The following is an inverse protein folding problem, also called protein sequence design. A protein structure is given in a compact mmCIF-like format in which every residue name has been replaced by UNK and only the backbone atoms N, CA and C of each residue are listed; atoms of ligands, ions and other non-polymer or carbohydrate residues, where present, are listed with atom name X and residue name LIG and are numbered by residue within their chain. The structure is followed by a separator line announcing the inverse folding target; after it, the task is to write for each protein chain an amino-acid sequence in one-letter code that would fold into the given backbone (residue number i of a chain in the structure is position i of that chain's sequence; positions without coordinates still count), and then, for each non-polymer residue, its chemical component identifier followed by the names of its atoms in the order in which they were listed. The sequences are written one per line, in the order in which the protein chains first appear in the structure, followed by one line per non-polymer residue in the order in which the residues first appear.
data_IF_955574030500
#
_entry.id   IF_955574030500
#
_cell.length_a   1.000
_cell.length_b   1.000
_cell.length_c   1.000
_cell.angle_alpha   90.00
_cell.angle_beta   90.00
_cell.angle_gamma   90.00
#
_symmetry.space_group_name_H-M   'P 1'
#
loop_
_entity.id
_entity.type
_entity.pdbx_description
1 polymer ?
#
# COMPACT_ATOMS: atom_id res chain seq x y z
N UNK A 1 0.59 5.88 20.74
CA UNK A 1 1.04 6.38 18.85
C UNK A 1 -0.02 7.06 18.48
N UNK A 2 0.20 8.11 18.07
CA UNK A 2 -0.82 9.28 17.93
C UNK A 2 -1.07 8.74 16.25
N UNK A 3 -2.52 9.45 15.77
CA UNK A 3 -2.97 9.44 14.33
C UNK A 3 -1.87 9.83 13.87
N UNK A 4 -1.30 10.93 13.92
CA UNK A 4 -0.36 11.45 13.16
C UNK A 4 1.10 10.94 12.41
N UNK A 5 1.97 10.45 13.98
CA UNK A 5 2.19 9.59 13.99
C UNK A 5 2.26 8.06 13.01
N UNK A 6 1.32 7.19 12.85
CA UNK A 6 0.42 6.51 12.33
C UNK A 6 0.06 6.93 10.45
N UNK A 7 -0.06 7.85 10.21
CA UNK A 7 -0.80 8.48 8.79
C UNK A 7 0.78 8.66 8.55
N UNK A 8 1.71 9.19 9.29
CA UNK A 8 3.40 9.26 8.75
C UNK A 8 4.24 7.51 8.30
N UNK A 9 3.57 6.80 9.28
CA UNK A 9 4.63 5.32 8.98
C UNK A 9 3.72 5.05 8.03
N UNK A 10 2.10 5.03 7.80
CA UNK A 10 1.38 4.45 6.74
C UNK A 10 2.12 4.74 5.22
N UNK A 11 1.82 6.30 5.15
CA UNK A 11 3.07 7.07 4.13
C UNK A 11 4.53 6.25 3.99
N UNK A 12 4.86 6.31 4.74
CA UNK A 12 6.54 5.77 4.07
C UNK A 12 6.48 4.44 3.88
N UNK A 13 5.96 3.68 4.78
CA UNK A 13 5.27 2.63 4.31
C UNK A 13 5.13 2.04 2.77
N UNK A 14 3.83 2.97 2.47
CA UNK A 14 3.52 3.15 0.92
C UNK A 14 4.33 3.36 0.10
N UNK A 15 4.95 4.41 0.03
CA UNK A 15 6.26 4.59 -0.61
C UNK A 15 7.38 3.94 -0.64
N UNK A 16 7.84 2.80 0.83
CA UNK A 16 9.16 2.27 0.50
C UNK A 16 8.70 0.82 -0.10
N UNK A 17 7.09 0.18 -0.01
CA UNK A 17 7.18 -1.12 -0.09
C UNK A 17 7.23 -1.82 -1.66
N UNK A 18 6.97 -0.61 -2.46
CA UNK A 18 7.54 -1.30 -3.88
C UNK A 18 8.89 -2.05 -4.04
N UNK A 19 9.60 -1.01 -3.23
CA UNK A 19 11.10 -1.60 -2.98
C UNK A 19 11.67 -2.44 -2.31
N UNK A 20 10.36 -2.55 -1.31
CA UNK A 20 11.32 -3.34 -0.11
C UNK A 20 10.58 -4.88 -0.50
N UNK A 21 9.79 -4.93 -1.34
CA UNK A 21 8.72 -6.25 -1.67
C UNK A 21 9.62 -6.78 -2.87
N UNK A 22 10.37 -6.42 -3.42
CA UNK A 22 11.47 -6.49 -4.49
C UNK A 22 12.85 -7.54 -3.51
N UNK A 23 13.14 -7.08 -2.20
CA UNK A 23 14.34 -7.52 -1.74
C UNK A 23 14.38 -8.91 -1.57
N UNK A 24 13.35 -9.79 -1.14
CA UNK A 24 13.70 -10.91 -1.52
C UNK A 24 13.96 -12.00 -2.50
N UNK A 25 14.06 -11.43 -3.50
CA UNK A 25 14.32 -12.23 -4.89
C UNK A 25 15.61 -11.70 -5.07
N UNK A 26 16.26 -10.73 -4.72
CA UNK A 26 17.61 -9.95 -4.98
C UNK A 26 17.78 -8.70 -5.44
N UNK A 27 19.08 -7.77 -5.54
CA UNK A 27 19.25 -6.63 -5.97
C UNK A 27 18.43 -6.42 -7.11
N UNK A 28 18.84 -7.37 -8.08
CA UNK A 28 18.57 -7.18 -9.97
C UNK A 28 16.65 -6.86 -9.85
N UNK A 29 15.82 -7.67 -8.90
CA UNK A 29 14.36 -7.59 -9.12
C UNK A 29 14.03 -5.73 -8.59
N UNK A 30 14.97 -4.77 -7.47
CA UNK A 30 15.06 -3.94 -6.79
C UNK A 30 15.50 -2.96 -8.15
N UNK A 31 16.16 -3.22 -9.26
CA UNK A 31 17.21 -2.38 -10.15
C UNK A 31 16.16 -2.71 -11.11
N UNK A 32 15.02 -3.34 -11.35
CA UNK A 32 13.93 -3.15 -12.17
C UNK A 32 13.41 -1.91 -12.38
N UNK A 33 13.32 -1.65 -10.96
CA UNK A 33 12.71 -0.01 -10.48
C UNK A 33 13.56 1.41 -10.17
N UNK A 34 14.96 1.12 -10.47
CA UNK A 34 15.70 1.72 -9.48
C UNK A 34 16.68 2.29 -10.60
N UNK A 35 17.01 1.45 -11.35
CA UNK A 35 17.99 1.70 -12.83
C UNK A 35 16.58 1.92 -13.89
N UNK A 36 16.24 3.11 -13.58
CA UNK A 36 15.13 3.91 -14.60
C UNK A 36 15.32 5.40 -14.37
N UNK A 37 15.02 5.90 -15.44
CA UNK A 37 15.49 7.28 -15.74
C UNK A 37 13.74 7.51 -14.80
N UNK A 38 14.07 9.14 -14.89
CA UNK A 38 13.38 10.04 -13.66
C UNK A 38 11.72 9.76 -14.18
N UNK A 39 11.41 9.25 -15.62
CA UNK A 39 10.65 9.17 -16.08
C UNK A 39 9.57 7.59 -15.26
N UNK A 40 10.57 6.84 -15.10
CA UNK A 40 9.92 5.90 -14.49
C UNK A 40 10.35 5.65 -12.80
N UNK A 41 10.76 6.50 -12.55
CA UNK A 41 10.77 6.52 -11.19
C UNK A 41 9.34 7.38 -10.38
N UNK A 42 9.53 8.72 -11.39
CA UNK A 42 7.94 9.32 -11.53
C UNK A 42 7.02 8.25 -11.94
N UNK A 43 6.67 7.68 -12.51
CA UNK A 43 5.32 6.98 -12.93
C UNK A 43 5.28 5.96 -11.84
N UNK A 44 6.35 5.52 -11.38
CA UNK A 44 6.16 4.37 -9.88
C UNK A 44 5.51 5.22 -9.16
N UNK A 45 6.23 6.05 -8.86
CA UNK A 45 5.78 6.62 -7.67
C UNK A 45 4.78 7.59 -7.02
N UNK A 46 3.97 8.02 -8.50
CA UNK A 46 3.10 8.83 -9.17
C UNK A 46 1.71 8.06 -9.13
N UNK A 47 1.45 6.78 -9.59
CA UNK A 47 1.21 5.37 -9.53
C UNK A 47 0.52 4.93 -8.23
N UNK A 48 1.58 4.37 -7.23
CA UNK A 48 1.70 3.87 -6.36
C UNK A 48 1.04 4.93 -5.28
N UNK A 49 0.96 6.17 -5.40
CA UNK A 49 0.65 7.09 -4.62
C UNK A 49 -0.96 7.08 -4.41
N UNK A 50 -1.90 6.41 -5.69
CA UNK A 50 -3.55 6.26 -5.43
C UNK A 50 -3.28 4.91 -3.92
N UNK A 51 -2.94 4.11 -4.20
CA UNK A 51 -2.84 3.11 -2.87
C UNK A 51 -2.68 3.95 -1.48
N UNK A 52 -1.60 4.40 -1.13
CA UNK A 52 -0.87 4.71 0.17
C UNK A 52 -1.78 5.85 0.40
N UNK A 53 -2.52 7.11 -0.35
CA UNK A 53 -3.31 7.88 -0.57
C UNK A 53 -4.91 7.59 -0.16
N UNK A 54 -5.18 6.28 -0.54
CA UNK A 54 -7.11 6.09 -0.48
C UNK A 54 -6.47 5.36 0.94
N UNK A 55 -5.40 4.57 1.29
CA UNK A 55 -5.64 4.24 2.91
C UNK A 55 -5.62 5.66 3.89
N UNK A 56 -4.77 6.76 3.58
CA UNK A 56 -4.41 7.77 4.32
C UNK A 56 -5.74 8.47 4.04
N UNK A 57 -6.73 8.30 2.73
CA UNK A 57 -8.22 9.07 3.13
C UNK A 57 -9.40 8.30 4.21
N UNK A 58 -8.91 7.21 3.81
CA UNK A 58 -9.37 5.84 4.93
C UNK A 58 -9.55 6.45 6.55
N UNK A 59 -8.25 6.92 6.59
CA UNK A 59 -7.73 7.20 7.80
C UNK A 59 -8.51 8.05 8.50
N UNK A 60 -9.25 8.61 8.19
CA UNK A 60 -9.66 9.77 8.84
C UNK A 60 -11.35 9.31 9.01
N UNK A 61 -11.56 8.44 9.01
CA UNK A 61 -12.89 7.58 9.31
C UNK A 61 -12.86 6.82 10.48
N UNK A 62 -11.83 7.19 10.64
CA UNK A 62 -11.60 6.21 12.04
C UNK A 62 -11.48 6.94 13.49
N UNK A 63 -11.43 6.59 14.46
CA UNK A 63 -11.20 7.17 15.95
C UNK A 63 -9.85 6.21 16.99
N UNK A 64 -9.73 5.00 16.41
CA UNK A 64 -8.82 4.46 17.00
C UNK A 64 -7.23 4.07 16.10
N UNK A 65 -6.02 4.65 16.06
CA UNK A 65 -5.00 4.43 15.04
C UNK A 65 -4.95 3.02 14.92
N UNK A 66 -5.27 2.24 15.90
CA UNK A 66 -5.23 0.45 15.67
C UNK A 66 -5.93 -0.08 14.46
N UNK A 67 -7.03 0.96 14.56
CA UNK A 67 -7.58 -0.09 13.25
C UNK A 67 -7.72 0.23 11.65
N UNK A 68 -6.33 0.92 11.77
CA UNK A 68 -5.58 1.22 10.64
C UNK A 68 -4.59 -0.03 10.55
N UNK A 69 -4.68 -0.91 10.87
CA UNK A 69 -3.70 -2.04 10.57
C UNK A 69 -4.54 -3.05 9.72
N UNK A 70 -6.03 -2.81 10.29
CA UNK A 70 -6.93 -4.04 9.23
C UNK A 70 -6.48 -3.31 7.46
N UNK A 71 -7.10 -2.30 7.33
CA UNK A 71 -6.74 -1.72 6.05
C UNK A 71 -5.56 -1.75 5.33
N UNK A 72 -4.33 -1.35 6.50
CA UNK A 72 -2.81 -1.48 5.71
C UNK A 72 -2.59 -2.67 5.34
N UNK A 73 -2.63 -3.89 6.33
CA UNK A 73 -2.46 -5.40 6.12
C UNK A 73 -2.71 -5.58 5.08
N UNK A 74 -4.25 -5.70 5.08
CA UNK A 74 -4.73 -6.02 3.79
C UNK A 74 -4.01 -5.61 2.44
N UNK A 75 -4.45 -4.18 2.07
CA UNK A 75 -3.96 -3.30 1.35
C UNK A 75 -2.40 -3.53 0.72
N UNK A 76 -1.49 -3.31 1.41
CA UNK A 76 -0.23 -3.11 1.22
C UNK A 76 0.29 -4.85 1.50
N UNK A 77 -0.69 -6.06 1.85
CA UNK A 77 -0.18 -6.98 1.87
C UNK A 77 -0.39 -7.65 0.15
N UNK A 78 -1.70 -7.00 -0.43
CA UNK A 78 -1.44 -7.47 -2.15
C UNK A 78 -0.92 -6.46 -2.83
N UNK A 79 -0.75 -5.12 -2.39
CA UNK A 79 0.20 -4.62 -2.99
C UNK A 79 2.00 -5.22 -3.09
N UNK A 80 2.15 -5.66 -2.23
CA UNK A 80 3.25 -6.01 -1.76
C UNK A 80 3.83 -7.34 -2.51
N UNK A 81 2.70 -8.07 -2.78
CA UNK A 81 2.47 -9.59 -3.30
C UNK A 81 2.43 -8.92 -4.68
N UNK A 82 1.64 -8.48 -5.57
CA UNK A 82 1.69 -7.74 -6.95
C UNK A 82 3.04 -7.71 -7.04
N UNK A 83 3.88 -6.88 -6.30
CA UNK A 83 5.13 -6.13 -6.87
C UNK A 83 6.13 -7.04 -6.46
N UNK A 84 6.21 -7.67 -5.62
CA UNK A 84 6.97 -8.80 -5.28
C UNK A 84 7.24 -10.06 -6.51
N UNK A 85 5.75 -10.59 -7.26
CA UNK A 85 5.28 -11.33 -8.23
C UNK A 85 5.33 -10.69 -10.07
N UNK A 86 5.50 -9.44 -10.42
CA UNK A 86 5.98 -8.58 -11.56
C UNK A 86 7.38 -8.97 -12.07
N UNK A 87 7.18 -9.78 -12.66
CA UNK A 87 8.54 -9.55 -13.80
C UNK A 87 8.64 -8.15 -14.88
N UNK A 88 9.63 -7.28 -15.04
CA UNK A 88 9.36 -6.63 -15.68
C UNK A 88 10.45 -7.10 -17.15
N UNK A 89 11.44 -7.94 -16.74
CA UNK A 89 11.91 -8.48 -18.19
C UNK A 89 10.83 -9.30 -18.44
N UNK A 90 10.00 -10.21 -18.44
CA UNK A 90 9.24 -11.64 -18.95
C UNK A 90 8.68 -10.93 -20.38
N UNK A 91 7.93 -9.34 -20.23
CA UNK A 91 7.31 -8.62 -21.45
C UNK A 91 7.15 -7.21 -21.65
N UNK A 92 7.25 -6.76 -22.43
CA UNK A 92 7.31 -4.85 -22.90
C UNK A 92 6.12 -4.41 -22.41
N UNK A 93 4.91 -5.10 -22.03
CA UNK A 93 3.70 -4.73 -21.60
C UNK A 93 3.48 -5.06 -20.20
N UNK A 94 4.63 -5.67 -19.58
CA UNK A 94 5.06 -5.60 -17.94
C UNK A 94 4.74 -4.49 -17.18
N UNK A 95 5.45 -3.63 -18.13
CA UNK A 95 5.61 -2.34 -16.95
C UNK A 95 3.87 -1.50 -17.04
N UNK A 96 3.14 -1.62 -18.12
CA UNK A 96 1.32 -1.78 -17.78
C UNK A 96 0.82 -1.90 -16.66
N UNK A 97 1.23 -2.99 -16.11
CA UNK A 97 1.08 -3.50 -14.23
C UNK A 97 1.78 -2.52 -13.42
N UNK A 98 2.37 -1.43 -13.80
CA UNK A 98 2.68 -0.66 -12.54
C UNK A 98 1.73 0.41 -12.32
N UNK A 99 0.51 0.76 -13.44
CA UNK A 99 -0.58 1.64 -13.71
C UNK A 99 -1.54 0.91 -12.63
N UNK A 100 -1.52 -0.45 -13.27
CA UNK A 100 -2.84 -0.68 -12.63
C UNK A 100 -3.05 -1.53 -11.77
N UNK A 101 -1.61 -2.23 -11.13
CA UNK A 101 -1.34 -2.92 -9.65
C UNK A 101 -2.15 -1.73 -8.67
N UNK A 102 -1.70 -0.27 -8.47
CA UNK A 102 -2.35 0.43 -7.55
C UNK A 102 -3.69 0.68 -7.39
N UNK A 103 -4.17 1.02 -8.70
CA UNK A 103 -5.78 0.74 -9.17
C UNK A 103 -6.06 -0.50 -8.66
N UNK A 104 -5.89 -1.60 -8.89
CA UNK A 104 -6.87 -2.80 -8.43
C UNK A 104 -6.81 -2.84 -7.19
N UNK A 105 -5.56 -2.81 -6.32
CA UNK A 105 -4.84 -2.76 -4.91
C UNK A 105 -6.20 -1.75 -4.26
N UNK A 106 -7.00 -0.83 -4.94
CA UNK A 106 -7.88 0.14 -4.24
C UNK A 106 -9.23 -1.19 -3.56
N UNK A 107 -9.45 -1.84 -4.46
CA UNK A 107 -10.72 -2.89 -3.55
C UNK A 107 -10.48 -3.51 -2.47
N UNK A 108 -8.71 -4.27 -2.42
CA UNK A 108 -8.74 -4.73 -1.18
C UNK A 108 -8.39 -4.02 0.05
N UNK A 109 -7.78 -2.73 -0.53
CA UNK A 109 -8.08 -1.38 0.45
C UNK A 109 -9.33 -1.17 0.77
N UNK A 110 -10.22 -1.08 0.16
CA UNK A 110 -11.62 -0.48 0.43
C UNK A 110 -12.20 -2.09 1.52
N UNK A 111 -12.19 -3.01 0.94
CA UNK A 111 -12.62 -3.92 2.07
C UNK A 111 -12.06 -3.96 3.22
N UNK A 112 -10.33 -3.98 3.08
CA UNK A 112 -10.14 -3.70 4.92
C UNK A 112 -10.55 -2.87 5.23
N UNK A 113 -10.52 -1.70 4.60
CA UNK A 113 -11.38 0.23 5.19
C UNK A 113 -12.66 -0.03 5.61
N UNK A 114 -13.66 -1.25 5.27
CA UNK A 114 -14.85 -1.51 5.62
C UNK A 114 -14.49 -2.50 7.06
N UNK A 115 -14.07 -3.58 7.18
CA UNK A 115 -13.27 -4.27 7.89
C UNK A 115 -12.75 -3.44 9.47
N UNK A 116 -12.12 -2.50 9.22
CA UNK A 116 -11.11 -1.71 10.10
C UNK A 116 -12.11 -1.14 10.75
N UNK A 117 -13.52 -0.49 9.73
CA UNK A 117 -14.06 0.64 10.26
C UNK A 117 -14.89 -0.18 11.40
N UNK A 118 -15.44 -1.43 11.20
CA UNK A 118 -16.66 -2.69 11.72
C UNK A 118 -15.53 -2.60 13.33
N UNK A 119 -14.36 -3.00 12.96
CA UNK A 119 -13.39 -2.91 14.43
C UNK A 119 -13.50 -2.13 14.84
N UNK A 120 -13.10 -0.76 14.82
CA UNK A 120 -13.01 1.01 15.16
C UNK A 120 -14.44 0.99 16.34
N UNK A 121 -15.45 0.51 15.14
CA UNK A 121 -16.67 0.47 15.96
C UNK A 121 -17.22 -0.40 16.83
N UNK A 122 -16.62 -1.95 17.11
CA UNK A 122 -16.70 -2.77 17.78
C UNK A 122 -15.66 -2.50 19.36
N UNK A 123 -14.65 -2.26 18.96
CA UNK A 123 -13.62 -1.38 20.07
C UNK A 123 -14.32 -0.57 20.91
N UNK A 124 -15.12 0.33 20.30
CA UNK A 124 -15.32 1.66 20.83
C UNK A 124 -16.36 0.96 21.85
N UNK A 125 -17.65 0.18 21.15
CA UNK A 125 -18.83 -0.32 22.34
C UNK A 125 -18.09 -0.83 23.44
N UNK A 126 -17.12 -1.71 23.05
CA UNK A 126 -16.28 -3.00 24.39
C UNK A 126 -15.43 -1.89 25.43
N UNK A 127 -15.59 -0.62 25.15
CA UNK A 127 -14.63 0.45 26.63
C UNK A 127 -15.88 1.35 26.70
N UNK A 128 -17.19 1.16 26.56
CA UNK A 128 -18.23 2.10 27.04
C UNK A 128 -19.05 0.70 28.50
N UNK A 129 -18.68 -0.31 27.74
CA UNK A 129 -19.09 -1.35 28.88
C UNK A 129 -18.09 -1.27 29.76
#
# INVERSE_FOLDING_TARGET
MTFASARLLLVIAGVVLPYAARLPFGLEWVRQYTDVGLGGWLLLGGFNAIAWSALLGISFLYRRPIALLVPCLIGFGVLAWAHATLDLRADAQSALALIFIPVYALLPITLGGVLGYLLDRKLRRSAMR
#
